data_IF_139519231972
#
_entry.id   IF_139519231972
#
_cell.length_a   1.000
_cell.length_b   1.000
_cell.length_c   1.000
_cell.angle_alpha   90.00
_cell.angle_beta   90.00
_cell.angle_gamma   90.00
#
_symmetry.space_group_name_H-M   'P 1'
#
loop_
_entity.id
_entity.type
_entity.pdbx_description
1 polymer ?
#
# COMPACT_ATOMS: atom_id res chain seq x y z
N UNK A 1 -2.79 2.05 2.15
CA UNK A 1 -4.00 3.09 1.04
C UNK A 1 -5.37 1.75 1.17
N UNK A 2 -6.75 2.12 1.46
CA UNK A 2 -7.45 0.88 1.69
C UNK A 2 -8.48 1.53 0.20
N UNK A 3 -8.67 2.96 0.04
CA UNK A 3 -9.35 3.32 -0.93
C UNK A 3 -8.67 4.32 -1.87
N UNK A 4 -7.65 4.32 -2.41
CA UNK A 4 -7.20 5.56 -3.73
C UNK A 4 -7.76 6.25 -4.00
N UNK A 5 -7.53 7.21 -4.12
CA UNK A 5 -9.11 8.65 -4.71
C UNK A 5 -7.66 9.35 -5.29
N UNK A 6 -7.80 9.92 -6.44
CA UNK A 6 -7.27 10.78 -7.05
C UNK A 6 -8.26 11.97 -7.17
N UNK A 7 -7.31 13.36 -6.50
CA UNK A 7 -7.79 14.38 -6.89
C UNK A 7 -7.92 15.05 -7.96
N UNK A 8 -8.04 16.84 -7.77
CA UNK A 8 -8.04 17.05 -9.47
C UNK A 8 -6.52 17.29 -9.80
N UNK A 9 -5.61 17.87 -8.43
CA UNK A 9 -4.42 17.93 -8.72
C UNK A 9 -3.67 16.52 -9.51
N UNK A 10 -4.10 15.50 -9.45
CA UNK A 10 -3.38 14.61 -10.16
C UNK A 10 -2.98 13.70 -8.84
N UNK A 11 -3.04 13.57 -7.82
CA UNK A 11 -2.81 13.16 -6.55
C UNK A 11 -2.88 12.00 -6.16
N UNK A 12 -2.89 10.92 -5.87
CA UNK A 12 -3.20 10.09 -5.21
C UNK A 12 -3.89 9.87 -3.43
N UNK A 13 -4.66 9.98 -2.69
CA UNK A 13 -5.01 10.43 -1.36
C UNK A 13 -5.99 8.96 -0.92
N UNK A 14 -6.10 8.73 0.13
CA UNK A 14 -6.97 7.81 0.94
C UNK A 14 -8.28 8.47 0.98
N UNK A 15 -9.47 8.14 0.40
CA UNK A 15 -10.56 8.47 0.58
C UNK A 15 -11.22 8.94 1.53
N UNK A 16 -10.91 8.49 2.85
CA UNK A 16 -11.29 8.95 4.13
C UNK A 16 -10.20 10.29 4.49
N UNK A 17 -9.12 10.43 4.22
CA UNK A 17 -8.35 11.44 4.76
C UNK A 17 -8.72 12.56 3.63
N UNK A 18 -8.94 12.11 2.37
CA UNK A 18 -9.21 13.81 1.74
C UNK A 18 -10.81 14.26 1.64
N UNK A 19 -11.45 13.08 1.76
CA UNK A 19 -13.33 13.75 2.58
C UNK A 19 -12.96 14.21 3.57
N UNK A 20 -12.25 13.75 4.79
CA UNK A 20 -12.11 15.02 6.20
C UNK A 20 -11.39 16.05 5.84
N UNK A 21 -10.56 16.51 5.04
CA UNK A 21 -9.50 17.26 4.97
C UNK A 21 -10.60 18.57 4.30
N UNK A 22 -11.30 18.14 3.07
CA UNK A 22 -12.39 19.01 1.99
C UNK A 22 -13.64 19.22 3.39
N UNK A 23 -14.09 18.56 4.09
CA UNK A 23 -15.00 18.43 5.13
C UNK A 23 -14.41 19.80 5.65
N UNK A 24 -13.20 19.92 6.64
CA UNK A 24 -13.00 20.77 7.23
C UNK A 24 -13.05 22.07 7.03
N UNK A 25 -13.40 22.55 5.47
CA UNK A 25 -13.30 23.69 4.81
C UNK A 25 -12.33 23.92 4.09
N UNK A 26 -11.37 23.10 4.10
CA UNK A 26 -10.00 23.50 2.71
C UNK A 26 -10.13 22.53 1.76
N UNK A 27 -10.48 23.63 0.91
CA UNK A 27 -10.83 23.44 -0.52
C UNK A 27 -9.42 23.00 -1.07
N UNK A 28 -8.14 22.94 -0.86
CA UNK A 28 -6.79 23.27 -1.02
C UNK A 28 -6.37 21.82 -1.49
N UNK A 29 -5.12 21.40 -2.19
CA UNK A 29 -4.77 20.34 -2.19
C UNK A 29 -3.40 20.04 -0.69
N UNK A 30 -4.33 18.84 -0.32
CA UNK A 30 -3.15 18.86 0.45
C UNK A 30 -1.43 18.94 0.85
N UNK A 31 -0.88 18.85 -0.95
CA UNK A 31 0.50 18.17 -1.38
C UNK A 31 0.44 19.81 -1.64
N UNK A 32 0.13 20.44 -2.60
CA UNK A 32 0.66 21.70 -3.52
C UNK A 32 0.01 22.80 -2.44
N UNK A 33 -0.93 22.60 -1.50
CA UNK A 33 -1.78 23.74 -0.73
C UNK A 33 -2.61 24.75 -1.99
N UNK A 34 -2.47 24.30 -3.17
CA UNK A 34 -2.96 25.26 -4.04
C UNK A 34 -4.82 25.28 -3.75
N UNK A 35 -5.41 26.03 -4.19
CA UNK A 35 -6.77 25.76 -4.48
C UNK A 35 -7.37 24.83 -5.51
N UNK A 36 -8.05 23.71 -4.74
CA UNK A 36 -8.57 22.83 -5.94
C UNK A 36 -9.53 23.30 -6.73
N UNK A 37 -9.94 23.48 -7.85
CA UNK A 37 -10.81 24.13 -8.73
C UNK A 37 -12.17 23.26 -8.63
N UNK A 38 -11.88 21.82 -8.08
CA UNK A 38 -13.20 20.39 -7.94
C UNK A 38 -12.31 19.77 -6.96
N UNK A 39 -13.84 19.17 -6.43
CA UNK A 39 -13.40 18.05 -5.12
C UNK A 39 -13.97 17.27 -5.69
N UNK A 40 -13.98 16.85 -6.92
CA UNK A 40 -13.90 15.56 -7.86
C UNK A 40 -12.89 14.66 -7.35
N UNK A 41 -13.24 13.24 -6.74
CA UNK A 41 -12.32 12.53 -6.73
C UNK A 41 -12.82 11.00 -6.95
N UNK A 42 -12.15 10.49 -8.00
CA UNK A 42 -11.87 9.88 -8.75
C UNK A 42 -11.03 8.43 -8.29
N UNK A 43 -11.75 7.63 -8.38
CA UNK A 43 -11.09 5.80 -7.81
C UNK A 43 -10.07 5.60 -8.27
N UNK A 44 -8.98 5.57 -7.83
CA UNK A 44 -7.81 4.66 -8.36
C UNK A 44 -7.90 3.24 -8.37
N UNK A 45 -8.35 2.56 -9.17
CA UNK A 45 -8.68 1.29 -9.18
C UNK A 45 -7.06 0.44 -9.50
N UNK A 46 -6.36 1.25 -10.49
CA UNK A 46 -4.77 0.45 -10.48
C UNK A 46 -4.09 0.86 -9.35
N UNK A 47 -4.20 1.85 -8.53
CA UNK A 47 -2.75 1.70 -7.83
C UNK A 47 -3.55 0.81 -6.42
N UNK A 48 -5.36 0.65 -6.66
CA UNK A 48 -5.33 0.02 -5.62
C UNK A 48 -5.21 -1.67 -5.97
N UNK A 49 -5.05 -2.02 -7.16
CA UNK A 49 -4.59 -3.53 -7.31
C UNK A 49 -2.99 -3.32 -7.37
N UNK A 50 -2.34 -2.93 -8.07
CA UNK A 50 -0.72 -2.75 -7.22
C UNK A 50 -0.40 -2.85 -5.98
N UNK A 51 -1.35 -2.12 -5.14
CA UNK A 51 -1.07 -2.27 -3.71
C UNK A 51 -1.35 -3.19 -3.07
N UNK A 52 -2.63 -4.06 -3.65
CA UNK A 52 -2.92 -4.92 -2.67
C UNK A 52 -2.14 -6.50 -3.30
N UNK A 53 -1.67 -6.15 -4.61
CA UNK A 53 -0.88 -7.19 -5.43
C UNK A 53 0.32 -7.52 -4.53
N UNK A 54 1.20 -6.02 -4.05
CA UNK A 54 2.46 -6.25 -3.04
C UNK A 54 2.11 -6.68 -2.08
N UNK A 55 1.51 -6.34 -1.31
CA UNK A 55 1.14 -6.83 0.14
C UNK A 55 0.79 -8.26 0.09
N UNK A 56 0.04 -9.09 -0.73
CA UNK A 56 0.14 -10.28 -1.42
C UNK A 56 1.41 -11.11 -1.28
N UNK A 57 2.08 -10.65 -2.03
CA UNK A 57 3.44 -10.95 -2.51
C UNK A 57 4.38 -10.92 -0.88
N UNK A 58 4.15 -9.49 -0.11
CA UNK A 58 5.36 -9.68 1.01
C UNK A 58 4.86 -10.52 2.18
N UNK A 59 3.21 -11.40 2.02
CA UNK A 59 2.84 -12.36 3.02
C UNK A 59 3.75 -13.50 2.75
N UNK A 60 3.83 -13.66 1.52
CA UNK A 60 4.23 -14.80 1.11
C UNK A 60 5.87 -15.19 1.16
N UNK A 61 6.08 -13.88 1.08
CA UNK A 61 7.95 -13.74 1.34
C UNK A 61 8.04 -14.04 2.63
N UNK A 62 6.96 -13.59 3.75
CA UNK A 62 6.85 -13.73 4.95
C UNK A 62 6.91 -15.07 5.15
N UNK A 63 6.08 -16.01 4.81
CA UNK A 63 5.94 -17.10 4.94
C UNK A 63 7.14 -18.06 4.59
N UNK A 64 7.44 -17.79 3.35
CA UNK A 64 8.88 -18.74 2.68
C UNK A 64 10.42 -18.80 3.65
N UNK A 65 10.42 -17.54 4.90
CA UNK A 65 11.17 -17.58 5.49
C UNK A 65 10.85 -18.58 6.57
N UNK A 66 9.72 -18.88 7.09
CA UNK A 66 9.57 -20.17 7.68
C UNK A 66 10.14 -21.62 7.53
N UNK A 67 9.82 -22.17 6.11
CA UNK A 67 10.33 -23.35 5.58
C UNK A 67 11.36 -23.55 4.94
N UNK A 68 12.61 -23.08 4.94
CA UNK A 68 13.66 -23.26 4.52
C UNK A 68 14.93 -22.99 5.83
N UNK A 69 14.74 -23.96 7.01
CA UNK A 69 15.90 -24.80 7.90
C UNK A 69 15.65 -26.10 7.44
N UNK A 70 15.73 -26.85 6.50
CA UNK A 70 16.00 -28.18 7.41
C UNK A 70 17.03 -28.33 8.21
N UNK A 71 17.01 -28.73 9.63
CA UNK A 71 16.80 -28.64 10.92
C UNK A 71 18.47 -30.29 10.20
N UNK A 72 19.58 -29.67 10.29
CA UNK A 72 20.91 -30.72 9.63
C UNK A 72 20.96 -31.09 10.75
N UNK A 73 20.07 -32.37 11.54
CA UNK A 73 21.00 -33.23 12.68
C UNK A 73 22.00 -33.84 12.21
N UNK A 74 23.36 -32.83 12.85
CA UNK A 74 24.71 -33.93 12.71
C UNK A 74 24.97 -34.86 13.32
N UNK A 75 24.04 -36.11 13.48
CA UNK A 75 24.47 -37.31 13.75
C UNK A 75 24.55 -38.21 13.15
N UNK A 76 25.67 -39.16 12.88
CA UNK A 76 25.92 -40.26 12.31
C UNK A 76 27.33 -40.23 11.46
N UNK A 77 28.59 -40.69 11.98
CA UNK A 77 29.62 -41.49 11.29
C UNK A 77 29.45 -41.66 10.33
N UNK A 78 30.96 -41.90 9.12
CA UNK A 78 31.40 -42.85 9.13
C UNK A 78 32.52 -42.67 8.31
N UNK A 79 34.14 -43.41 9.21
CA UNK A 79 35.23 -44.05 8.52
C UNK A 79 35.98 -43.41 7.06
N UNK A 80 37.66 -43.06 7.65
CA UNK A 80 38.41 -42.87 6.55
C UNK A 80 39.95 -43.56 7.55
#
# INVERSE_FOLDING_TARGET
MKDPVIAADGYSYEREAIESWIATKNRSSPMTNLPSQTTLLTQNRTLKMAIVRWRTSQLERGMQGCLLHPFQSKDGLSLG
#
